data_IF_763389933867
#
_entry.id   IF_763389933867
#
_cell.length_a   1.000
_cell.length_b   1.000
_cell.length_c   1.000
_cell.angle_alpha   90.00
_cell.angle_beta   90.00
_cell.angle_gamma   90.00
#
_symmetry.space_group_name_H-M   'P 1'
#
loop_
_entity.id
_entity.type
_entity.pdbx_description
1 polymer ?
#
# COMPACT_ATOMS: atom_id res chain seq x y z
N UNK A 1 68.64 36.90 51.02
CA UNK A 1 70.38 37.33 50.31
C UNK A 1 69.31 37.18 48.95
N UNK A 2 69.25 38.77 48.29
CA UNK A 2 68.72 39.05 47.17
C UNK A 2 68.22 37.95 46.30
N UNK A 3 67.06 37.97 45.82
CA UNK A 3 66.54 39.19 44.97
C UNK A 3 66.59 39.08 43.50
N UNK A 4 66.07 38.88 42.54
CA UNK A 4 65.87 39.74 41.06
C UNK A 4 64.32 38.94 40.45
N UNK A 5 63.80 40.13 40.19
CA UNK A 5 62.27 40.23 39.47
C UNK A 5 62.57 40.10 37.67
N UNK A 6 61.62 39.87 37.44
CA UNK A 6 61.01 40.58 35.97
C UNK A 6 60.73 39.92 34.85
N UNK A 7 59.47 39.55 33.79
CA UNK A 7 58.45 40.52 33.64
C UNK A 7 57.71 40.38 32.33
N UNK A 8 56.50 40.41 32.31
CA UNK A 8 55.83 40.38 31.04
C UNK A 8 56.11 39.36 30.47
N UNK A 9 54.56 38.33 29.28
CA UNK A 9 54.41 38.95 28.55
C UNK A 9 52.98 38.19 28.42
N UNK A 10 52.19 39.30 28.39
CA UNK A 10 50.72 38.76 27.99
C UNK A 10 50.76 37.94 26.18
N UNK A 11 50.03 36.88 25.96
CA UNK A 11 49.16 36.37 24.86
C UNK A 11 47.68 35.74 25.04
N UNK A 12 46.68 36.58 25.14
CA UNK A 12 45.50 36.07 25.11
C UNK A 12 45.02 35.61 23.40
N UNK A 13 45.34 34.15 23.43
CA UNK A 13 44.57 34.32 22.03
C UNK A 13 43.18 33.51 22.73
N UNK A 14 42.15 34.33 22.10
CA UNK A 14 40.60 34.48 21.81
C UNK A 14 40.64 33.85 20.39
N UNK A 15 40.38 32.56 20.46
CA UNK A 15 39.60 31.90 19.11
C UNK A 15 38.50 31.90 19.27
N UNK A 16 37.63 32.45 18.81
CA UNK A 16 35.81 32.29 18.69
C UNK A 16 35.75 31.07 17.97
N UNK A 17 35.33 30.04 18.86
CA UNK A 17 34.49 29.06 17.98
C UNK A 17 33.00 29.23 17.89
N UNK A 18 32.94 30.48 17.12
CA UNK A 18 31.69 30.68 16.18
C UNK A 18 31.87 29.62 15.07
N UNK A 19 30.27 29.07 15.09
CA UNK A 19 30.19 29.10 14.01
C UNK A 19 29.83 27.42 13.22
N UNK A 20 29.61 26.32 13.82
CA UNK A 20 29.17 24.97 12.85
C UNK A 20 28.22 25.00 13.75
N UNK A 21 26.57 25.72 13.68
CA UNK A 21 25.36 25.01 13.77
C UNK A 21 25.77 24.46 12.39
N UNK A 22 26.19 23.31 12.32
CA UNK A 22 25.46 22.55 11.13
C UNK A 22 24.01 21.83 11.24
N UNK A 23 23.55 22.49 10.68
CA UNK A 23 21.99 22.12 10.85
C UNK A 23 21.66 21.29 9.64
N UNK A 24 22.53 19.90 9.91
CA UNK A 24 22.22 18.98 9.13
C UNK A 24 20.63 18.47 9.46
N UNK A 25 20.48 19.14 8.55
CA UNK A 25 18.62 18.69 8.30
C UNK A 25 18.46 17.04 8.43
N UNK A 26 18.45 16.51 9.80
CA UNK A 26 18.30 14.95 9.65
C UNK A 26 16.82 14.84 8.19
N UNK A 27 17.10 14.33 7.16
CA UNK A 27 16.30 13.69 5.94
C UNK A 27 15.23 13.28 7.02
N UNK A 28 13.85 13.84 6.86
CA UNK A 28 12.70 13.95 7.94
C UNK A 28 12.34 12.11 7.61
N UNK A 29 12.76 11.39 9.07
CA UNK A 29 12.88 10.23 8.94
C UNK A 29 10.92 9.52 8.41
N UNK A 30 11.16 8.58 7.57
CA UNK A 30 10.06 8.04 6.39
C UNK A 30 9.04 7.63 7.84
N UNK A 31 7.92 8.07 8.14
CA UNK A 31 7.08 8.08 9.49
C UNK A 31 6.00 6.83 8.96
N UNK A 32 5.92 6.19 7.34
CA UNK A 32 4.88 5.74 7.28
C UNK A 32 5.33 4.71 7.49
N UNK A 33 3.82 4.17 8.29
CA UNK A 33 3.63 2.79 8.79
C UNK A 33 3.76 1.44 8.21
N UNK A 34 2.67 1.62 6.59
CA UNK A 34 3.07 0.45 5.72
C UNK A 34 3.72 0.90 4.51
N UNK A 35 4.57 0.04 4.15
CA UNK A 35 5.37 -0.40 3.03
C UNK A 35 4.53 -0.14 1.58
N UNK A 36 4.79 0.98 1.17
CA UNK A 36 3.87 0.60 -0.54
C UNK A 36 4.44 -0.54 -1.39
N UNK A 37 5.63 -0.96 -0.96
CA UNK A 37 6.54 -2.00 -1.82
C UNK A 37 5.91 -3.11 -2.17
N UNK A 38 6.50 -3.87 -3.32
CA UNK A 38 5.46 -5.27 -3.74
C UNK A 38 4.10 -5.83 -3.78
N UNK A 39 3.79 -6.78 -3.77
CA UNK A 39 2.18 -7.03 -4.10
C UNK A 39 1.87 -7.64 -2.52
N UNK A 40 0.60 -6.97 -2.46
CA UNK A 40 -0.21 -7.51 -0.94
C UNK A 40 -1.17 -8.47 -0.78
N UNK A 41 -1.21 -9.93 -0.65
CA UNK A 41 -1.92 -10.71 -0.80
C UNK A 41 -2.93 -11.26 0.34
N UNK A 42 -4.20 -10.57 -0.21
CA UNK A 42 -4.80 -10.97 1.18
C UNK A 42 -4.66 -12.78 2.02
N UNK A 43 -4.86 -12.60 3.20
CA UNK A 43 -4.36 -13.57 4.04
C UNK A 43 -5.88 -14.10 4.73
N UNK A 44 -6.16 -13.09 5.17
CA UNK A 44 -7.14 -13.12 6.42
C UNK A 44 -8.13 -11.82 5.71
N UNK A 45 -9.12 -12.16 6.24
CA UNK A 45 -10.43 -11.31 6.45
C UNK A 45 -11.58 -11.48 7.27
N UNK A 46 -12.68 -10.44 8.13
CA UNK A 46 -14.19 -10.48 8.87
C UNK A 46 -14.75 -9.80 7.83
N UNK A 47 -16.06 -10.05 7.56
CA UNK A 47 -17.14 -9.18 7.19
C UNK A 47 -17.81 -8.71 7.70
N UNK A 48 -17.94 -9.11 9.31
CA UNK A 48 -18.91 -8.82 10.18
C UNK A 48 -17.55 -7.81 11.38
N UNK A 49 -16.53 -7.38 11.18
CA UNK A 49 -15.48 -6.46 11.49
C UNK A 49 -14.93 -7.83 12.51
N UNK A 50 -15.31 -8.81 13.52
CA UNK A 50 -14.83 -9.34 14.16
C UNK A 50 -14.30 -10.68 13.82
N UNK A 51 -13.56 -12.07 14.79
CA UNK A 51 -13.70 -12.92 14.20
C UNK A 51 -13.29 -13.73 13.03
N UNK A 52 -11.79 -13.16 12.76
CA UNK A 52 -11.36 -13.38 11.36
C UNK A 52 -11.13 -14.84 10.74
N UNK A 53 -11.38 -14.77 9.30
CA UNK A 53 -11.32 -15.87 8.73
C UNK A 53 -10.30 -16.03 7.81
N UNK A 54 -9.54 -17.29 7.66
CA UNK A 54 -8.18 -17.87 6.67
C UNK A 54 -8.74 -17.38 5.47
N UNK A 55 -7.85 -17.21 4.79
CA UNK A 55 -8.28 -17.34 2.98
C UNK A 55 -7.84 -19.41 2.78
N UNK A 56 -8.27 -19.98 2.00
CA UNK A 56 -8.10 -20.83 1.98
C UNK A 56 -7.10 -21.43 1.00
N UNK A 57 -6.23 -22.55 1.32
CA UNK A 57 -4.88 -22.68 0.23
C UNK A 57 -5.34 -22.40 -0.82
N UNK A 58 -6.82 -22.81 -1.93
CA UNK A 58 -6.60 -22.73 -2.92
C UNK A 58 -7.42 -21.51 -3.55
N UNK A 59 -7.30 -20.60 -2.75
CA UNK A 59 -7.75 -19.19 -2.81
C UNK A 59 -6.76 -17.77 -2.59
N UNK A 60 -5.45 -18.67 -2.66
CA UNK A 60 -4.44 -17.84 -1.68
C UNK A 60 -3.90 -17.13 -2.97
N UNK A 61 -3.14 -16.05 -3.03
CA UNK A 61 -3.09 -14.84 -3.81
C UNK A 61 -3.99 -14.33 -4.97
N UNK A 62 -5.40 -15.09 -4.79
CA UNK A 62 -6.17 -14.71 -5.68
C UNK A 62 -6.84 -13.36 -5.55
N UNK A 63 -6.41 -12.44 -4.69
CA UNK A 63 -6.76 -11.13 -4.19
C UNK A 63 -5.88 -10.47 -3.69
N UNK A 64 -5.23 -9.60 -4.13
CA UNK A 64 -3.90 -8.63 -4.99
C UNK A 64 -4.14 -7.38 -4.28
N UNK A 65 -3.66 -6.41 -4.04
CA UNK A 65 -3.50 -5.02 -4.16
C UNK A 65 -1.72 -4.86 -4.75
N UNK A 66 -1.62 -4.08 -5.83
CA UNK A 66 -0.49 -3.80 -5.92
C UNK A 66 -0.04 -1.97 -5.74
N UNK A 67 0.77 -1.35 -5.34
CA UNK A 67 0.91 0.08 -5.07
C UNK A 67 2.11 0.50 -6.12
N UNK A 68 1.61 1.99 -6.86
CA UNK A 68 2.84 2.75 -7.72
C UNK A 68 3.06 4.02 -7.08
N UNK A 69 3.61 4.03 -5.85
CA UNK A 69 4.14 4.89 -4.75
C UNK A 69 4.06 6.65 -5.74
N UNK A 70 4.51 6.56 -7.14
CA UNK A 70 5.12 7.07 -7.84
C UNK A 70 3.96 7.55 -8.88
N UNK A 71 3.00 6.92 -9.60
CA UNK A 71 1.74 7.50 -9.88
C UNK A 71 0.43 7.87 -9.08
N UNK A 72 0.92 7.64 -7.76
CA UNK A 72 -0.11 7.72 -6.31
C UNK A 72 -1.48 6.91 -6.83
N UNK A 73 -1.24 5.29 -7.10
CA UNK A 73 -2.17 4.46 -7.68
C UNK A 73 -2.21 3.05 -7.00
N UNK A 74 -3.16 2.84 -6.40
CA UNK A 74 -3.06 1.48 -6.10
C UNK A 74 -3.80 0.03 -7.19
N UNK A 75 -3.88 -0.50 -7.69
CA UNK A 75 -4.40 -1.56 -8.57
C UNK A 75 -4.72 -2.78 -7.43
N UNK A 76 -6.34 -3.23 -7.49
CA UNK A 76 -6.29 -3.96 -6.60
C UNK A 76 -7.48 -5.33 -7.86
N UNK A 77 -6.67 -6.05 -7.74
CA UNK A 77 -6.90 -7.45 -8.74
C UNK A 77 -8.03 -8.60 -7.72
N UNK A 78 -8.76 -9.29 -8.55
CA UNK A 78 -9.51 -10.50 -7.88
C UNK A 78 -10.11 -11.29 -9.11
N UNK A 79 -8.86 -12.42 -8.46
CA UNK A 79 -9.33 -13.72 -9.74
C UNK A 79 -10.57 -14.78 -9.48
N UNK A 80 -11.32 -14.42 -10.85
CA UNK A 80 -12.59 -15.37 -10.58
C UNK A 80 -12.56 -16.32 -11.84
N UNK A 81 -13.58 -17.64 -11.86
CA UNK A 81 -14.12 -18.28 -12.95
C UNK A 81 -15.30 -17.66 -13.86
N UNK A 82 -14.90 -17.74 -15.32
CA UNK A 82 -15.49 -16.92 -16.02
C UNK A 82 -16.54 -17.34 -16.30
N UNK A 83 -18.26 -17.14 -16.39
CA UNK A 83 -19.29 -17.32 -16.55
C UNK A 83 -19.95 -17.50 -14.93
N UNK A 84 -18.73 -17.62 -13.93
CA UNK A 84 -19.47 -16.92 -12.09
C UNK A 84 -19.43 -15.60 -12.49
N UNK A 85 -20.86 -15.48 -11.55
CA UNK A 85 -20.61 -14.29 -10.99
C UNK A 85 -20.30 -13.68 -9.94
N UNK A 86 -18.60 -14.79 -8.97
CA UNK A 86 -18.97 -15.01 -7.50
C UNK A 86 -17.30 -14.30 -7.83
N UNK A 87 -17.31 -13.39 -7.62
CA UNK A 87 -15.82 -12.84 -7.52
C UNK A 87 -15.83 -12.52 -5.57
N UNK A 88 -16.79 -13.20 -4.81
CA UNK A 88 -16.58 -13.85 -3.30
C UNK A 88 -15.29 -13.91 -2.92
N UNK A 89 -14.91 -13.62 -1.95
CA UNK A 89 -13.32 -13.88 -1.14
C UNK A 89 -14.28 -15.36 -1.02
N UNK A 90 -15.04 -16.26 -0.98
CA UNK A 90 -15.36 -17.75 0.11
C UNK A 90 -15.26 -18.38 -1.82
N UNK A 91 -15.88 -17.85 -3.12
CA UNK A 91 -15.93 -18.90 -4.24
C UNK A 91 -15.36 -18.69 -4.98
N UNK A 92 -13.55 -17.82 -5.14
CA UNK A 92 -12.80 -17.92 -5.92
C UNK A 92 -12.53 -19.24 -6.39
N UNK A 93 -12.54 -19.44 -7.99
CA UNK A 93 -12.27 -21.06 -8.00
C UNK A 93 -11.52 -21.26 -9.25
N UNK A 94 -10.33 -19.68 -9.55
CA UNK A 94 -9.30 -20.04 -10.75
C UNK A 94 -8.47 -21.38 -10.76
N UNK A 95 -8.14 -21.40 -9.76
CA UNK A 95 -6.92 -23.11 -9.67
C UNK A 95 -7.90 -24.23 -10.22
N UNK A 96 -8.77 -24.07 -9.70
CA UNK A 96 -10.17 -25.23 -10.12
C UNK A 96 -10.63 -25.62 -11.82
N UNK A 97 -10.38 -24.02 -12.55
CA UNK A 97 -10.20 -24.35 -13.69
C UNK A 97 -9.66 -23.31 -14.58
N UNK A 98 -8.23 -23.13 -14.57
CA UNK A 98 -7.23 -22.47 -15.05
C UNK A 98 -7.42 -21.79 -16.21
N UNK A 99 -8.04 -22.58 -17.42
CA UNK A 99 -8.10 -22.23 -18.63
C UNK A 99 -9.67 -21.02 -18.83
N UNK A 100 -10.48 -21.10 -17.44
CA UNK A 100 -11.70 -20.11 -17.40
C UNK A 100 -11.10 -19.07 -16.14
N UNK A 101 -10.19 -19.10 -16.15
CA UNK A 101 -9.63 -17.95 -14.43
C UNK A 101 -9.79 -16.66 -15.18
N UNK A 102 -10.16 -15.54 -14.93
CA UNK A 102 -10.48 -14.44 -15.37
C UNK A 102 -9.72 -12.90 -14.29
N UNK A 103 -9.07 -12.38 -14.45
CA UNK A 103 -9.04 -11.33 -13.05
C UNK A 103 -9.77 -10.18 -13.20
N UNK A 104 -10.18 -9.51 -12.33
CA UNK A 104 -11.16 -8.39 -12.26
C UNK A 104 -9.69 -7.26 -11.83
N UNK A 105 -10.42 -6.07 -12.26
CA UNK A 105 -8.91 -5.11 -12.18
C UNK A 105 -9.94 -4.16 -11.47
N UNK A 106 -9.43 -3.12 -9.99
CA UNK A 106 -10.01 -2.07 -9.74
C UNK A 106 -9.01 -1.00 -9.69
N UNK A 107 -9.11 0.15 -9.93
CA UNK A 107 -8.10 1.08 -10.33
C UNK A 107 -8.15 2.40 -8.93
N UNK A 108 -7.94 2.94 -8.20
CA UNK A 108 -7.56 3.80 -7.28
C UNK A 108 -6.51 4.87 -7.25
N UNK A 109 -6.69 6.21 -7.20
CA UNK A 109 -5.58 6.93 -6.85
C UNK A 109 -5.63 7.48 -5.42
N UNK A 110 -4.91 7.28 -4.92
CA UNK A 110 -4.58 7.59 -3.32
C UNK A 110 -3.65 8.52 -2.91
N UNK A 111 -3.99 8.58 -1.75
CA UNK A 111 -3.14 9.91 -0.65
C UNK A 111 -3.22 9.14 0.51
N UNK A 112 -1.74 8.80 0.96
CA UNK A 112 -1.57 7.97 2.71
C UNK A 112 -0.90 9.22 3.78
N UNK A 113 -1.31 9.21 4.71
CA UNK A 113 -0.55 9.94 5.91
C UNK A 113 -0.47 9.18 6.78
N UNK A 114 0.60 9.03 7.41
CA UNK A 114 0.72 8.34 8.57
C UNK A 114 0.38 6.59 8.58
N UNK A 115 -1.43 6.82 9.49
CA UNK A 115 -1.77 5.22 9.02
C UNK A 115 -3.60 5.18 8.31
N UNK A 116 -3.80 6.61 7.36
CA UNK A 116 -4.68 6.75 7.07
C UNK A 116 -4.56 7.02 5.78
N UNK A 117 -5.51 6.06 4.73
CA UNK A 117 -5.48 6.12 2.72
C UNK A 117 -7.11 7.11 3.09
N UNK A 118 -6.69 7.45 1.19
CA UNK A 118 -8.32 7.92 1.04
C UNK A 118 -7.97 7.31 -0.13
N UNK A 119 -8.92 6.96 -0.72
CA UNK A 119 -8.99 6.05 -2.54
C UNK A 119 -10.04 6.54 -2.96
N UNK A 120 -9.56 6.65 -4.25
CA UNK A 120 -10.94 7.30 -5.37
C UNK A 120 -11.21 6.42 -6.64
N UNK A 121 -11.83 5.83 -6.99
CA UNK A 121 -11.79 5.11 -7.96
C UNK A 121 -11.91 5.67 -9.48
N UNK A 122 -11.42 5.09 -10.16
CA UNK A 122 -11.33 5.68 -11.68
C UNK A 122 -11.46 4.59 -12.26
N UNK A 123 -12.04 4.81 -13.71
CA UNK A 123 -12.21 4.30 -14.82
C UNK A 123 -10.45 3.08 -15.05
N UNK A 124 -10.36 2.06 -15.48
CA UNK A 124 -9.28 1.62 -16.43
C UNK A 124 -8.86 2.40 -17.84
N UNK A 125 -7.77 2.33 -17.70
CA UNK A 125 -7.24 3.12 -18.85
C UNK A 125 -7.08 5.24 -18.63
N UNK A 126 -8.05 5.37 -17.60
CA UNK A 126 -8.31 7.01 -17.59
C UNK A 126 -6.76 7.71 -16.74
N UNK A 127 -6.83 8.49 -16.92
CA UNK A 127 -5.87 9.34 -15.75
C UNK A 127 -5.98 9.41 -14.29
N UNK A 128 -5.27 9.19 -13.35
CA UNK A 128 -5.84 9.16 -12.20
C UNK A 128 -6.50 10.26 -11.35
N UNK A 129 -7.68 10.48 -11.16
CA UNK A 129 -8.15 11.69 -10.21
C UNK A 129 -7.58 11.96 -9.23
N UNK A 130 -7.57 13.67 -9.06
CA UNK A 130 -7.14 14.35 -7.47
C UNK A 130 -8.28 13.43 -7.11
N UNK A 131 -7.59 12.88 -5.50
CA UNK A 131 -8.38 12.39 -4.32
C UNK A 131 -9.24 13.49 -3.56
N UNK A 132 -10.65 13.51 -3.63
CA UNK A 132 -11.01 14.64 -2.72
C UNK A 132 -11.07 14.15 -1.39
N UNK A 133 -11.16 14.98 -0.70
CA UNK A 133 -11.53 14.68 0.70
C UNK A 133 -12.93 14.16 0.97
N UNK A 134 -12.86 12.78 1.36
CA UNK A 134 -13.96 11.99 1.98
C UNK A 134 -15.35 12.65 2.78
N UNK A 135 -15.97 12.32 2.37
CA UNK A 135 -17.81 12.99 2.91
C UNK A 135 -18.37 11.37 3.55
N UNK A 136 -19.09 12.40 4.67
CA UNK A 136 -20.08 10.85 5.45
C UNK A 136 -20.90 10.30 4.23
N UNK A 137 -21.48 10.77 3.29
CA UNK A 137 -22.63 10.21 2.17
C UNK A 137 -21.70 9.70 1.03
N UNK A 138 -20.86 9.24 1.24
CA UNK A 138 -19.50 9.03 -0.08
C UNK A 138 -19.65 9.79 -1.41
N UNK A 139 -20.93 11.12 -1.10
CA UNK A 139 -21.22 11.62 -2.60
C UNK A 139 -19.97 12.13 -3.35
N UNK A 140 -18.03 12.20 -2.66
CA UNK A 140 -16.94 12.03 -3.63
C UNK A 140 -16.29 11.46 -4.33
N UNK A 141 -17.05 10.18 -4.04
CA UNK A 141 -16.62 8.72 -4.79
C UNK A 141 -14.96 8.46 -3.92
N UNK A 142 -14.74 9.71 -3.01
CA UNK A 142 -13.41 9.24 -2.14
C UNK A 142 -13.53 8.24 -0.62
N UNK A 143 -12.99 7.37 -0.64
CA UNK A 143 -13.06 6.42 0.86
C UNK A 143 -12.16 6.31 1.60
N UNK A 144 -12.25 6.49 2.77
CA UNK A 144 -11.39 6.92 3.86
C UNK A 144 -11.09 5.24 4.62
N UNK A 145 -10.00 4.66 4.92
CA UNK A 145 -9.38 3.42 5.56
C UNK A 145 -8.66 3.89 6.08
N UNK A 146 -7.64 2.97 6.98
CA UNK A 146 -6.96 2.88 7.88
C UNK A 146 -5.77 1.59 7.70
N UNK A 147 -4.76 1.48 7.85
CA UNK A 147 -3.69 0.45 8.00
C UNK A 147 -3.50 0.90 9.37
N UNK A 148 -3.22 -0.48 9.98
CA UNK A 148 -2.72 -1.21 11.08
C UNK A 148 -2.29 -2.35 11.03
N UNK A 149 -0.78 -2.03 12.68
CA UNK A 149 0.25 -3.06 12.46
C UNK A 149 -0.64 -4.10 12.62
N UNK A 150 -0.01 -5.31 12.33
CA UNK A 150 -0.41 -6.84 13.02
C UNK A 150 1.11 -6.94 13.88
N UNK A 151 0.86 -8.53 14.70
CA UNK A 151 2.16 -8.48 15.29
C UNK A 151 2.78 -9.71 14.05
N UNK A 152 2.88 -9.48 13.29
CA UNK A 152 3.87 -10.32 11.87
C UNK A 152 4.11 -9.35 11.52
N UNK A 153 5.71 -9.17 10.95
CA UNK A 153 6.71 -8.32 10.06
C UNK A 153 5.71 -8.35 8.84
N UNK A 154 5.63 -7.15 8.14
CA UNK A 154 5.05 -7.05 6.35
C UNK A 154 3.57 -7.63 6.34
N UNK A 155 3.29 -7.76 7.43
CA UNK A 155 1.44 -8.21 7.21
C UNK A 155 1.06 -6.67 8.13
N UNK A 156 -0.54 -6.40 7.16
CA UNK A 156 -1.12 -5.34 8.02
C UNK A 156 -2.80 -5.53 7.86
N UNK A 157 -3.29 -4.89 8.83
CA UNK A 157 -4.57 -4.68 8.81
C UNK A 157 -5.27 -3.82 7.79
N UNK A 158 -6.12 -3.71 6.74
CA UNK A 158 -6.15 -2.83 6.02
C UNK A 158 -7.85 -2.09 6.70
N UNK A 159 -8.78 -1.67 7.34
CA UNK A 159 -10.13 -1.51 7.99
C UNK A 159 -11.17 -0.66 7.29
N UNK A 160 -12.27 -1.38 6.14
CA UNK A 160 -12.89 -0.46 5.69
C UNK A 160 -12.40 -0.32 4.28
N UNK A 161 -12.06 -1.53 3.63
CA UNK A 161 -11.75 -1.08 2.25
C UNK A 161 -13.15 -0.33 1.53
N UNK A 162 -12.62 -0.34 0.16
CA UNK A 162 -14.03 0.11 -0.48
C UNK A 162 -15.00 -0.60 -0.75
N UNK A 163 -15.97 -0.25 -0.45
CA UNK A 163 -17.75 -1.33 -0.89
C UNK A 163 -17.49 -2.28 -1.50
N UNK A 164 -17.65 -3.70 -1.70
CA UNK A 164 -17.61 -4.37 -3.31
C UNK A 164 -16.16 -4.94 -2.95
N UNK A 165 -15.42 -4.38 -2.77
CA UNK A 165 -13.66 -4.56 -2.81
C UNK A 165 -13.42 -5.45 -1.88
N UNK A 166 -12.97 -7.02 -2.35
CA UNK A 166 -13.26 -8.48 -1.55
C UNK A 166 -14.26 -8.21 -0.77
N UNK A 167 -15.13 -8.52 -0.73
CA UNK A 167 -16.72 -8.19 0.01
C UNK A 167 -16.87 -7.12 0.82
N UNK A 168 -15.69 -6.23 0.86
CA UNK A 168 -15.94 -5.37 1.86
C UNK A 168 -17.74 -4.34 1.60
N UNK A 169 -17.70 -4.33 3.03
CA UNK A 169 -18.95 -3.61 3.24
C UNK A 169 -18.74 -2.20 2.93
N UNK A 170 -17.38 -1.32 3.05
CA UNK A 170 -17.16 -0.28 3.06
C UNK A 170 -17.15 0.46 4.55
N UNK A 171 -17.10 -0.35 5.65
CA UNK A 171 -17.41 0.25 6.86
C UNK A 171 -16.95 -0.54 8.53
N UNK A 172 -17.51 -2.00 8.09
CA UNK A 172 -17.10 -2.88 9.22
C UNK A 172 -16.02 -3.74 9.33
N UNK A 173 -16.35 -4.34 7.79
CA UNK A 173 -14.86 -4.97 7.11
C UNK A 173 -13.61 -4.93 7.41
N UNK A 174 -12.74 -5.82 7.67
CA UNK A 174 -11.54 -5.68 8.14
C UNK A 174 -11.01 -6.65 7.31
N UNK A 175 -9.39 -6.89 6.21
CA UNK A 175 -8.85 -7.33 5.91
C UNK A 175 -7.05 -7.50 6.11
N UNK A 176 -6.88 -8.40 6.21
CA UNK A 176 -5.24 -8.49 6.36
C UNK A 176 -4.46 -9.07 5.19
N UNK A 177 -3.85 -8.19 4.68
CA UNK A 177 -2.78 -8.20 3.68
C UNK A 177 -1.43 -8.58 4.38
N UNK A 178 -0.52 -9.86 3.52
CA UNK A 178 0.75 -9.72 3.72
C UNK A 178 1.75 -9.78 2.25
N UNK A 179 2.65 -8.62 2.39
CA UNK A 179 3.84 -8.71 1.41
C UNK A 179 4.33 -9.57 1.07
N UNK A 180 4.33 -9.89 -0.51
CA UNK A 180 4.78 -11.17 -1.23
C UNK A 180 5.68 -10.29 -2.58
N UNK A 181 6.33 -11.14 -3.09
CA UNK A 181 7.05 -10.77 -4.08
C UNK A 181 6.30 -10.36 -5.47
N UNK A 182 7.03 -9.16 -5.90
CA UNK A 182 6.45 -8.93 -7.03
C UNK A 182 6.19 -9.77 -8.28
N UNK A 183 7.01 -11.37 -8.59
CA UNK A 183 6.82 -12.25 -9.09
C UNK A 183 5.18 -12.85 -8.86
N UNK A 184 4.19 -12.55 -7.97
CA UNK A 184 3.35 -13.02 -7.88
C UNK A 184 1.90 -12.12 -8.76
N UNK A 185 2.45 -10.87 -8.84
CA UNK A 185 1.60 -9.68 -10.34
C UNK A 185 2.09 -10.18 -11.57
N UNK A 186 3.25 -11.01 -11.58
CA UNK A 186 3.53 -11.41 -12.92
C UNK A 186 2.61 -12.94 -13.00
N UNK A 187 1.71 -13.07 -13.00
CA UNK A 187 1.05 -14.40 -13.12
C UNK A 187 0.62 -14.47 -14.22
N UNK A 188 0.58 -15.97 -15.01
CA UNK A 188 -0.10 -16.59 -16.03
C UNK A 188 -0.71 -18.00 -16.06
N UNK A 189 -1.95 -17.82 -15.28
CA UNK A 189 -2.27 -18.73 -14.90
C UNK A 189 -3.17 -20.17 -15.29
N UNK A 190 -3.52 -19.38 -16.66
CA UNK A 190 -4.18 -19.92 -17.62
C UNK A 190 -2.97 -21.07 -18.69
N UNK A 191 -1.60 -20.19 -18.39
CA UNK A 191 -0.49 -20.79 -18.88
C UNK A 191 -0.16 -19.93 -20.79
N UNK A 192 -1.44 -19.77 -21.14
CA UNK A 192 -1.35 -18.80 -22.29
C UNK A 192 0.16 -17.88 -22.94
N UNK A 193 0.83 -17.79 -22.22
CA UNK A 193 2.38 -17.30 -22.51
C UNK A 193 1.85 -15.42 -22.20
N UNK A 194 0.77 -15.33 -21.71
CA UNK A 194 0.14 -13.74 -21.63
C UNK A 194 0.51 -13.75 -19.94
N UNK A 195 0.89 -12.61 -19.73
CA UNK A 195 0.44 -12.24 -18.02
C UNK A 195 -0.68 -11.71 -17.81
N UNK A 196 -1.14 -12.16 -17.30
CA UNK A 196 -3.00 -12.08 -16.91
C UNK A 196 -3.31 -10.76 -15.89
N UNK A 197 -1.84 -10.01 -15.68
CA UNK A 197 -1.85 -8.84 -14.83
C UNK A 197 -1.71 -7.58 -15.22
N UNK A 198 -0.70 -8.09 -16.47
CA UNK A 198 -0.22 -7.03 -17.29
C UNK A 198 -1.33 -5.96 -17.87
N UNK A 199 -1.99 -6.44 -18.24
CA UNK A 199 -3.09 -5.43 -18.74
C UNK A 199 -3.89 -4.98 -17.23
N UNK A 200 -3.98 -5.04 -16.55
CA UNK A 200 -4.05 -4.86 -14.79
C UNK A 200 -3.03 -3.16 -14.64
N UNK A 201 -2.15 -3.38 -14.86
CA UNK A 201 -0.88 -2.75 -14.43
C UNK A 201 -0.95 -1.55 -15.46
N UNK A 202 -1.01 -1.71 -16.85
CA UNK A 202 -1.24 -0.98 -17.71
C UNK A 202 -2.14 -0.19 -17.84
N UNK A 203 -3.38 -0.87 -17.30
CA UNK A 203 -4.71 0.83 -17.09
C UNK A 203 -4.45 1.50 -15.89
N UNK A 204 -4.17 0.55 -14.64
CA UNK A 204 -3.71 1.69 -13.94
C UNK A 204 -3.07 2.21 -13.35
N UNK A 205 -1.72 1.84 -14.32
CA UNK A 205 -0.17 2.59 -14.00
C UNK A 205 -0.13 3.01 -15.20
N UNK A 206 -0.05 5.00 -14.96
CA UNK A 206 0.20 5.81 -16.14
C UNK A 206 1.60 5.72 -16.29
N UNK A 207 2.65 5.54 -15.45
CA UNK A 207 3.64 5.08 -15.58
C UNK A 207 4.26 3.91 -16.24
N UNK A 208 3.34 2.99 -16.57
CA UNK A 208 3.65 1.72 -17.15
C UNK A 208 3.14 1.95 -19.17
N UNK A 209 2.16 2.88 -19.48
CA UNK A 209 1.62 2.55 -20.41
C UNK A 209 2.53 3.43 -21.31
#
# INVERSE_FOLDING_TARGET
>A
MSSARLALTSTLVLTSLAGLLSLGGCAEEDTRLFDETGVWSLEQYTLAGTGFENIDQVRKNHYLLRFSPDDKVVAAANCYTQGSSNSNVNDSSCELNKALAVWDCHCYAYVYDNSRMVWQEFAPGENPPKVASPTPDGSTGSHELFVETTDSKNTYEFVSLPEGLFNSDGSTSRHIFQQKADTLWEVDINEDGTLDLDQCSMDCFPSMR
#
